data_IF_537152478144
#
_entry.id   IF_537152478144
#
_cell.length_a   1.000
_cell.length_b   1.000
_cell.length_c   1.000
_cell.angle_alpha   90.00
_cell.angle_beta   90.00
_cell.angle_gamma   90.00
#
_symmetry.space_group_name_H-M   'P 1'
#
loop_
_entity.id
_entity.type
_entity.pdbx_description
1 polymer ?
#
# COMPACT_ATOMS: atom_id res chain seq x y z
N UNK A 1 11.67 -12.08 6.16
CA UNK A 1 12.16 -12.30 7.27
C UNK A 1 10.68 -13.37 7.38
N UNK A 2 10.89 -14.81 8.08
CA UNK A 2 9.77 -15.74 8.46
C UNK A 2 8.83 -14.78 9.81
N UNK A 3 9.50 -14.11 10.43
CA UNK A 3 9.09 -13.52 12.22
C UNK A 3 8.68 -11.35 11.82
N UNK A 4 8.25 -11.18 12.33
CA UNK A 4 8.03 -9.85 13.03
C UNK A 4 9.04 -9.73 14.39
N UNK A 5 9.82 -8.75 13.99
CA UNK A 5 10.36 -8.46 15.48
C UNK A 5 9.35 -8.01 16.87
N UNK A 6 9.58 -8.44 17.96
CA UNK A 6 8.84 -8.35 19.08
C UNK A 6 9.41 -6.32 19.84
N UNK A 7 9.08 -5.91 18.64
CA UNK A 7 9.63 -4.05 19.42
C UNK A 7 9.08 -4.24 20.98
N UNK A 8 8.74 -4.73 21.77
CA UNK A 8 8.38 -5.01 23.31
C UNK A 8 9.76 -5.05 23.99
N UNK A 9 9.97 -6.10 23.15
CA UNK A 9 11.64 -6.60 23.65
C UNK A 9 13.00 -5.62 23.42
N UNK A 10 13.30 -5.35 24.40
CA UNK A 10 14.69 -4.44 24.46
C UNK A 10 15.58 -4.91 23.17
N UNK A 11 15.85 -6.16 23.35
CA UNK A 11 16.94 -6.96 22.13
C UNK A 11 16.30 -6.23 20.96
N UNK A 12 15.36 -7.07 20.46
CA UNK A 12 14.51 -6.85 19.47
C UNK A 12 14.17 -5.74 19.01
N UNK A 13 14.17 -4.50 19.75
CA UNK A 13 13.95 -2.81 19.40
C UNK A 13 14.78 -2.14 18.87
N UNK A 14 15.75 -3.09 18.63
CA UNK A 14 17.06 -2.54 17.28
C UNK A 14 16.95 -2.92 16.40
N UNK A 15 16.06 -3.59 15.94
CA UNK A 15 15.60 -4.07 15.09
C UNK A 15 14.73 -3.13 14.29
N UNK A 16 13.91 -2.16 14.60
CA UNK A 16 12.87 -1.48 14.56
C UNK A 16 13.43 -0.73 13.21
N UNK A 17 14.37 -0.11 13.26
CA UNK A 17 14.65 0.83 12.50
C UNK A 17 15.10 0.17 11.39
N UNK A 18 15.58 -0.94 11.33
CA UNK A 18 15.53 -1.86 9.73
C UNK A 18 14.47 -2.04 9.39
N UNK A 19 13.55 -2.65 10.24
CA UNK A 19 12.20 -2.72 9.91
C UNK A 19 11.64 -1.88 8.95
N UNK A 20 11.76 -0.75 9.36
CA UNK A 20 10.82 0.44 8.97
C UNK A 20 11.69 0.41 7.54
N UNK A 21 12.69 0.09 7.74
CA UNK A 21 13.31 0.36 5.96
C UNK A 21 12.79 -0.57 5.10
N UNK A 22 12.26 -1.51 5.29
CA UNK A 22 11.50 -2.79 4.97
C UNK A 22 10.10 -1.90 3.99
N UNK A 23 10.43 -1.49 2.69
CA UNK A 23 9.32 -0.12 2.36
C UNK A 23 8.22 -1.59 2.05
N UNK A 24 7.94 -2.45 1.10
CA UNK A 24 7.08 -3.71 0.66
C UNK A 24 7.02 -4.80 1.83
N UNK A 25 6.01 -5.02 2.65
CA UNK A 25 5.78 -5.98 3.66
C UNK A 25 4.29 -6.60 2.72
N UNK A 26 4.86 -8.22 3.00
CA UNK A 26 3.05 -8.85 1.92
C UNK A 26 3.40 -10.03 2.81
N UNK A 27 1.98 -10.20 3.47
CA UNK A 27 1.30 -11.68 4.38
C UNK A 27 1.45 -12.57 3.23
N UNK A 28 2.01 -13.94 3.67
CA UNK A 28 1.93 -15.26 2.74
C UNK A 28 1.55 -15.64 4.24
N UNK A 29 0.07 -17.37 3.63
CA UNK A 29 -0.22 -17.70 4.52
C UNK A 29 -0.26 -19.15 3.64
N UNK A 30 -0.59 -19.93 4.41
CA UNK A 30 -0.22 -21.51 3.76
C UNK A 30 -1.49 -21.51 2.66
N UNK A 31 -1.72 -22.66 1.55
CA UNK A 31 -2.39 -22.77 0.63
C UNK A 31 -4.01 -23.65 1.19
N UNK A 32 -4.38 -22.76 1.48
CA UNK A 32 -5.71 -23.13 2.16
C UNK A 32 -7.02 -23.99 1.32
N UNK A 33 -6.51 -24.07 0.04
CA UNK A 33 -7.72 -24.84 -1.01
C UNK A 33 -6.44 -26.26 -1.30
N UNK A 34 -7.41 -27.36 -1.24
CA UNK A 34 -6.70 -28.91 -1.74
C UNK A 34 -6.47 -28.89 -3.31
N UNK A 35 -7.19 -28.53 -4.03
CA UNK A 35 -6.88 -28.20 -6.00
C UNK A 35 -5.21 -27.31 -6.08
N UNK A 36 -5.50 -26.18 -5.20
CA UNK A 36 -4.16 -25.61 -5.38
C UNK A 36 -2.80 -26.09 -4.42
N UNK A 37 -3.10 -26.90 -3.58
CA UNK A 37 -2.00 -28.08 -3.09
C UNK A 37 -1.52 -29.04 -3.88
N UNK A 38 -2.40 -29.92 -4.63
CA UNK A 38 -2.58 -30.59 -5.57
C UNK A 38 -1.50 -30.32 -7.19
N UNK A 39 -2.27 -28.94 -6.91
CA UNK A 39 -1.53 -28.44 -8.69
C UNK A 39 0.00 -28.47 -8.64
N UNK A 40 0.69 -27.39 -7.15
CA UNK A 40 1.45 -27.25 -6.47
C UNK A 40 2.78 -28.50 -6.52
N UNK A 41 1.93 -29.35 -5.46
CA UNK A 41 2.31 -31.07 -6.06
C UNK A 41 2.64 -31.91 -7.18
N UNK A 42 1.89 -31.45 -8.09
CA UNK A 42 2.20 -32.26 -9.42
C UNK A 42 3.11 -31.38 -9.88
N UNK A 43 3.18 -30.09 -10.22
CA UNK A 43 4.22 -29.06 -11.38
C UNK A 43 5.54 -30.00 -10.34
N UNK A 44 5.75 -29.54 -9.23
CA UNK A 44 6.77 -29.90 -8.56
C UNK A 44 7.50 -31.22 -8.76
N UNK A 45 6.54 -32.47 -8.85
CA UNK A 45 6.92 -33.95 -8.90
C UNK A 45 7.32 -34.17 -10.67
N UNK A 46 6.30 -32.65 -11.47
CA UNK A 46 7.01 -33.21 -13.12
C UNK A 46 8.39 -32.14 -13.33
N UNK A 47 8.94 -31.20 -12.07
CA UNK A 47 10.30 -30.66 -12.93
C UNK A 47 10.02 -29.08 -12.98
N UNK A 48 8.68 -28.75 -12.90
CA UNK A 48 8.22 -27.66 -13.60
C UNK A 48 8.31 -26.24 -12.60
N UNK A 49 8.98 -26.85 -11.27
CA UNK A 49 9.39 -25.27 -10.58
C UNK A 49 10.81 -24.87 -10.67
N UNK A 50 10.33 -23.77 -11.08
CA UNK A 50 11.61 -23.17 -11.50
C UNK A 50 11.93 -22.52 -12.34
N UNK A 51 10.91 -22.80 -13.45
CA UNK A 51 10.87 -22.61 -14.47
C UNK A 51 10.75 -20.95 -14.85
N UNK A 52 11.70 -19.88 -15.49
CA UNK A 52 11.56 -19.21 -15.83
C UNK A 52 10.44 -19.04 -16.80
N UNK A 53 9.36 -17.86 -17.17
CA UNK A 53 8.52 -17.90 -18.08
C UNK A 53 8.94 -16.90 -18.88
N UNK A 54 9.36 -15.59 -18.15
CA UNK A 54 9.83 -14.25 -19.06
C UNK A 54 10.82 -14.28 -18.05
N UNK A 55 11.92 -13.16 -18.66
CA UNK A 55 12.91 -12.50 -18.38
C UNK A 55 13.19 -11.08 -19.07
N UNK A 56 13.38 -10.35 -18.47
CA UNK A 56 13.99 -8.61 -18.65
C UNK A 56 15.24 -8.61 -18.92
N UNK A 57 16.19 -7.87 -19.38
CA UNK A 57 17.28 -7.15 -19.55
C UNK A 57 17.47 -6.02 -18.59
N UNK A 58 18.85 -6.08 -18.01
CA UNK A 58 18.70 -4.63 -16.82
C UNK A 58 18.69 -3.71 -17.99
N UNK A 59 18.91 -3.63 -19.06
CA UNK A 59 18.72 -1.99 -19.93
C UNK A 59 17.07 -1.57 -19.90
N UNK A 60 16.38 -2.96 -19.96
CA UNK A 60 14.78 -3.01 -19.88
C UNK A 60 14.33 -2.33 -18.50
N UNK A 61 14.88 -3.14 -17.59
CA UNK A 61 14.55 -2.35 -16.29
C UNK A 61 14.83 -0.92 -15.99
N UNK A 62 16.11 -0.52 -16.16
CA UNK A 62 16.29 0.67 -16.43
C UNK A 62 15.38 1.82 -17.23
N UNK A 63 15.27 1.48 -18.55
CA UNK A 63 14.41 2.03 -19.24
C UNK A 63 12.78 2.22 -18.46
N UNK A 64 12.57 1.21 -17.82
CA UNK A 64 11.27 1.49 -17.03
C UNK A 64 11.41 1.58 -15.88
N UNK A 65 11.93 2.18 -15.41
CA UNK A 65 12.22 3.06 -13.93
C UNK A 65 12.89 4.50 -14.56
N UNK A 66 12.92 4.50 -15.40
CA UNK A 66 13.41 5.99 -16.11
C UNK A 66 11.63 6.81 -16.73
N UNK A 67 10.62 5.39 -17.32
CA UNK A 67 9.23 5.75 -17.51
C UNK A 67 8.58 5.60 -16.07
N UNK A 68 8.53 5.00 -15.43
CA UNK A 68 7.97 5.28 -13.67
C UNK A 68 8.04 7.01 -13.42
N UNK A 69 9.42 7.01 -13.51
CA UNK A 69 9.76 8.50 -12.42
C UNK A 69 9.56 9.44 -13.63
N UNK A 70 8.94 9.82 -14.46
CA UNK A 70 8.50 10.39 -15.51
C UNK A 70 6.95 11.09 -15.38
N UNK A 71 6.06 9.88 -14.51
CA UNK A 71 4.98 9.65 -14.15
C UNK A 71 4.59 10.95 -13.14
N UNK A 72 4.01 11.79 -13.60
CA UNK A 72 3.11 13.28 -13.24
C UNK A 72 2.53 12.81 -11.55
N UNK A 73 3.08 13.00 -10.49
CA UNK A 73 2.22 13.19 -9.34
C UNK A 73 1.39 14.54 -8.82
N UNK A 74 0.18 14.79 -9.37
CA UNK A 74 -0.51 16.18 -9.16
C UNK A 74 -0.67 16.53 -7.45
N UNK A 75 -0.70 17.45 -7.21
CA UNK A 75 -0.98 17.99 -6.01
C UNK A 75 -2.32 17.83 -5.19
N UNK A 76 -3.36 17.23 -5.98
CA UNK A 76 -4.64 16.80 -5.43
C UNK A 76 -4.46 15.53 -4.84
N UNK A 77 -3.33 14.75 -5.30
CA UNK A 77 -3.10 13.58 -4.93
C UNK A 77 -1.89 13.57 -3.85
N UNK A 78 -1.02 14.37 -3.59
CA UNK A 78 -0.45 14.71 -2.27
C UNK A 78 -1.62 15.08 -1.19
N UNK A 79 -2.12 15.89 -1.56
CA UNK A 79 -3.35 16.29 -0.62
C UNK A 79 -4.28 14.74 -0.14
N UNK A 80 -4.77 13.71 -1.12
CA UNK A 80 -4.87 12.65 -1.09
C UNK A 80 -4.32 11.80 0.07
N UNK A 81 -2.90 11.79 -0.08
CA UNK A 81 -2.18 11.47 0.33
C UNK A 81 -1.71 11.52 2.35
N UNK A 82 -2.14 12.61 2.18
CA UNK A 82 -1.93 13.79 3.27
C UNK A 82 -3.09 13.20 4.25
N UNK A 83 -4.21 13.44 3.61
CA UNK A 83 -5.57 12.47 4.13
C UNK A 83 -6.10 11.64 4.59
N UNK A 84 -4.70 10.19 3.98
CA UNK A 84 -4.91 9.14 4.37
C UNK A 84 -3.67 8.78 5.08
N UNK A 85 -2.64 9.63 5.85
CA UNK A 85 -2.03 9.63 6.58
C UNK A 85 -3.04 10.49 7.90
N UNK A 86 -3.39 11.36 7.71
CA UNK A 86 -3.85 11.76 8.80
C UNK A 86 -5.11 10.92 9.57
N UNK A 87 -5.88 9.91 8.67
CA UNK A 87 -6.86 9.02 9.05
C UNK A 87 -6.12 7.87 9.53
N UNK A 88 -5.30 7.49 8.93
CA UNK A 88 -4.45 6.35 9.64
C UNK A 88 -3.77 6.71 11.39
N UNK A 89 -3.36 7.68 10.97
CA UNK A 89 -2.83 8.30 12.60
C UNK A 89 -3.76 8.65 13.73
N UNK A 90 -5.14 8.96 13.32
CA UNK A 90 -6.38 9.20 14.08
C UNK A 90 -7.40 7.75 14.65
N UNK A 91 -6.79 6.66 13.33
CA UNK A 91 -6.96 5.55 14.40
C UNK A 91 -6.32 4.56 14.97
N UNK A 92 -5.46 4.97 14.84
CA UNK A 92 -3.92 4.57 16.03
C UNK A 92 -3.05 3.45 15.01
N UNK A 93 -3.16 3.82 13.68
CA UNK A 93 -2.38 2.89 12.64
C UNK A 93 -1.10 4.06 12.46
N UNK A 94 0.90 3.50 13.27
CA UNK A 94 1.62 4.40 13.40
C UNK A 94 2.90 4.24 12.14
N UNK A 95 2.15 5.21 11.28
CA UNK A 95 3.03 5.42 9.69
C UNK A 95 3.93 6.85 10.10
N UNK A 96 5.14 6.74 9.82
CA UNK A 96 6.55 7.41 9.91
C UNK A 96 6.06 8.22 8.95
N UNK A 97 6.85 9.57 9.19
CA UNK A 97 7.17 10.86 8.17
C UNK A 97 7.94 10.11 6.83
N UNK A 98 9.05 8.99 7.24
CA UNK A 98 9.93 8.21 6.26
C UNK A 98 8.73 7.95 5.38
N UNK A 99 7.76 6.97 5.54
CA UNK A 99 6.68 6.35 4.93
C UNK A 99 5.90 7.19 4.26
N UNK A 100 5.70 8.49 4.90
CA UNK A 100 4.82 9.61 4.12
C UNK A 100 5.38 10.20 2.87
N UNK A 101 7.01 10.81 3.38
CA UNK A 101 7.43 11.47 2.29
C UNK A 101 8.02 10.74 1.43
N UNK A 102 8.10 9.18 1.08
CA UNK A 102 8.35 8.82 0.01
C UNK A 102 7.42 7.62 -0.42
N UNK A 103 6.24 7.62 -0.54
CA UNK A 103 4.79 7.14 -1.03
C UNK A 103 4.59 7.11 -2.65
N UNK A 104 5.32 8.67 -3.13
CA UNK A 104 5.09 8.64 -4.77
C UNK A 104 5.29 7.34 -5.85
N UNK A 105 6.95 7.22 -5.44
CA UNK A 105 7.27 6.16 -6.04
C UNK A 105 6.57 5.03 -6.77
N UNK A 106 6.02 4.46 -5.03
CA UNK A 106 5.20 3.57 -5.36
C UNK A 106 3.49 3.53 -6.22
N UNK A 107 3.09 4.47 -6.01
CA UNK A 107 2.39 5.13 -6.42
C UNK A 107 2.18 5.74 -8.32
N UNK A 108 3.40 6.23 -8.39
CA UNK A 108 4.31 6.72 -9.85
C UNK A 108 4.38 4.71 -10.72
N UNK A 109 4.82 3.68 -9.65
CA UNK A 109 4.75 2.53 -9.89
C UNK A 109 3.27 1.85 -11.33
N UNK A 110 2.64 1.89 -9.75
CA UNK A 110 0.76 1.51 -10.05
C UNK A 110 0.57 2.26 -11.09
N UNK A 111 0.59 3.59 -11.28
CA UNK A 111 -0.19 4.31 -12.25
C UNK A 111 0.55 3.91 -13.73
N UNK A 112 2.13 3.61 -13.70
CA UNK A 112 2.66 3.01 -15.15
C UNK A 112 2.34 1.52 -15.58
N UNK A 113 2.07 0.29 -14.56
CA UNK A 113 1.82 -0.87 -14.77
C UNK A 113 0.03 -0.45 -14.70
N UNK A 114 -0.56 0.24 -15.16
CA UNK A 114 -2.25 0.29 -15.20
C UNK A 114 -2.49 1.15 -16.34
N UNK A 115 -0.72 1.43 -16.95
CA UNK A 115 -0.91 2.09 -18.06
C UNK A 115 -1.26 3.67 -18.03
N UNK A 116 -1.48 4.31 -17.05
CA UNK A 116 -1.58 6.21 -16.40
C UNK A 116 -0.88 7.07 -17.01
N UNK A 117 -0.81 7.63 -17.72
CA UNK A 117 0.05 8.74 -17.54
C UNK A 117 0.41 9.42 -16.39
N UNK A 118 -0.37 10.07 -15.26
CA UNK A 118 -0.61 10.68 -14.38
C UNK A 118 -1.02 9.91 -13.40
N UNK A 119 -0.42 9.47 -11.80
CA UNK A 119 -0.85 9.25 -10.56
C UNK A 119 -2.11 9.52 -10.65
N UNK A 120 -3.60 8.59 -10.65
CA UNK A 120 -4.79 8.60 -10.02
C UNK A 120 -4.86 8.26 -8.54
N UNK A 121 -6.32 8.56 -7.90
CA UNK A 121 -5.99 8.09 -6.44
C UNK A 121 -6.43 6.63 -6.44
N UNK A 122 -6.56 5.69 -7.69
CA UNK A 122 -6.48 4.35 -7.34
C UNK A 122 -5.53 3.52 -7.45
N UNK A 123 -4.37 4.58 -7.90
CA UNK A 123 -3.23 3.93 -8.09
C UNK A 123 -2.50 3.73 -6.35
N UNK A 124 -3.18 4.95 -5.70
CA UNK A 124 -2.53 4.91 -4.20
C UNK A 124 -3.36 3.44 -3.34
N UNK A 125 -3.99 2.94 -4.08
CA UNK A 125 -4.51 1.40 -3.65
C UNK A 125 -3.24 0.79 -3.41
N UNK A 126 -2.03 0.65 -4.51
CA UNK A 126 -0.92 -0.20 -3.99
C UNK A 126 0.11 0.05 -2.55
N UNK A 127 -0.65 0.98 -1.94
CA UNK A 127 0.00 1.70 -0.53
C UNK A 127 -0.70 0.68 0.40
N UNK A 128 -1.16 -0.33 -0.02
CA UNK A 128 -1.77 -1.00 1.09
C UNK A 128 -0.53 -2.28 1.92
N UNK A 129 0.53 -2.26 0.72
CA UNK A 129 1.72 -3.26 1.27
C UNK A 129 2.57 -2.11 2.01
N UNK A 130 2.78 -0.97 1.89
CA UNK A 130 3.44 -0.13 2.13
C UNK A 130 3.39 0.53 3.76
N UNK A 131 2.05 0.83 3.71
CA UNK A 131 1.46 1.93 5.08
C UNK A 131 1.33 0.87 6.38
N UNK A 132 1.17 -0.20 6.51
CA UNK A 132 1.36 -1.36 7.64
C UNK A 132 2.49 -1.29 8.16
N UNK A 133 2.51 -1.54 10.26
CA UNK A 133 3.77 -1.81 10.46
C UNK A 133 3.24 -3.69 10.80
N UNK A 134 1.97 -3.44 11.49
CA UNK A 134 1.54 -5.30 12.20
C UNK A 134 1.09 -5.46 11.49
N UNK A 135 0.80 -7.26 11.39
CA UNK A 135 -0.33 -7.18 10.75
C UNK A 135 -1.56 -7.04 10.95
N UNK A 136 -2.24 -6.65 12.26
CA UNK A 136 -3.49 -5.86 12.68
C UNK A 136 -3.71 -4.77 12.14
N UNK A 137 -2.54 -3.96 11.66
CA UNK A 137 -2.96 -2.71 11.24
C UNK A 137 -3.61 -2.47 9.75
N UNK A 138 -3.33 -4.22 8.94
CA UNK A 138 -3.47 -4.03 7.27
C UNK A 138 -5.21 -4.67 7.36
N UNK A 139 -5.85 -4.35 7.73
CA UNK A 139 -7.52 -4.52 7.63
C UNK A 139 -7.85 -2.82 7.89
N UNK A 140 -7.23 -2.29 8.62
CA UNK A 140 -7.62 -0.49 8.88
C UNK A 140 -7.06 0.02 7.57
N UNK A 141 -5.31 -0.28 7.34
CA UNK A 141 -5.52 0.65 6.11
C UNK A 141 -5.96 -0.01 5.07
N UNK A 142 -6.45 -1.29 4.66
CA UNK A 142 -7.28 -1.50 3.31
C UNK A 142 -8.53 -0.39 3.72
N UNK A 143 -9.01 -0.86 4.86
CA UNK A 143 -10.40 0.58 5.00
C UNK A 143 -9.97 1.47 4.48
N UNK A 144 -9.05 2.51 5.19
CA UNK A 144 -8.97 3.87 4.44
C UNK A 144 -8.73 4.04 3.11
N UNK A 145 -7.88 3.48 2.57
CA UNK A 145 -7.46 3.27 1.42
C UNK A 145 -8.75 3.29 0.50
N UNK A 146 -9.54 2.33 0.76
CA UNK A 146 -10.49 2.25 -0.47
C UNK A 146 -11.69 3.43 0.17
N UNK A 147 -12.14 3.74 0.73
CA UNK A 147 -13.07 4.77 1.06
C UNK A 147 -12.58 6.12 0.84
N UNK A 148 -10.91 6.15 1.18
CA UNK A 148 -10.90 7.61 0.18
C UNK A 148 -10.64 7.45 -1.22
N UNK A 149 -9.85 6.60 -1.70
CA UNK A 149 -9.16 6.13 -2.97
C UNK A 149 -10.62 5.83 -4.02
N UNK A 150 -11.44 5.17 -3.61
CA UNK A 150 -12.45 4.74 -4.25
C UNK A 150 -13.42 5.23 -4.90
N UNK A 151 -14.23 6.23 -3.96
CA UNK A 151 -14.95 7.23 -3.91
C UNK A 151 -14.59 8.45 -3.29
N UNK A 152 -14.18 9.37 -3.67
CA UNK A 152 -13.43 10.61 -3.36
C UNK A 152 -14.16 11.73 -3.28
N UNK A 153 -15.27 11.89 -4.37
CA UNK A 153 -16.09 12.84 -4.45
C UNK A 153 -17.62 12.24 -3.54
N UNK A 154 -17.81 11.37 -3.39
CA UNK A 154 -19.24 10.69 -2.31
C UNK A 154 -18.59 11.01 -0.96
N UNK A 155 -17.27 11.12 -0.99
CA UNK A 155 -16.75 11.31 0.90
C UNK A 155 -16.47 13.07 0.89
N UNK A 156 -16.31 13.67 0.08
CA UNK A 156 -16.26 15.28 -0.29
C UNK A 156 -17.80 15.59 0.02
N UNK A 157 -18.70 14.91 -0.02
CA UNK A 157 -20.39 14.96 -0.29
C UNK A 157 -20.46 15.14 1.35
N UNK A 158 -20.19 13.62 1.72
CA UNK A 158 -20.54 13.55 3.12
C UNK A 158 -20.16 14.25 4.04
N UNK A 159 -19.08 14.51 4.06
CA UNK A 159 -18.08 15.76 4.90
C UNK A 159 -19.03 17.21 4.63
N UNK A 160 -19.10 17.60 3.91
CA UNK A 160 -20.12 19.00 3.67
C UNK A 160 -21.16 18.75 3.69
N UNK A 161 -22.02 17.70 4.23
CA UNK A 161 -23.48 17.29 4.67
C UNK A 161 -22.84 17.39 6.23
N UNK A 162 -22.04 16.36 6.89
CA UNK A 162 -21.40 16.57 8.07
C UNK A 162 -21.30 17.82 8.62
N UNK A 163 -20.33 18.83 8.19
CA UNK A 163 -20.61 20.57 8.14
C UNK A 163 -22.06 21.05 8.42
N UNK A 164 -22.59 20.56 7.69
CA UNK A 164 -23.66 21.44 7.14
C UNK A 164 -24.88 20.85 8.59
N UNK A 165 -24.77 19.85 8.61
CA UNK A 165 -25.69 19.30 10.00
C UNK A 165 -25.18 20.02 11.76
N UNK A 166 -23.55 19.72 11.74
CA UNK A 166 -22.73 20.29 12.66
C UNK A 166 -23.73 22.18 12.94
N UNK A 167 -23.02 22.59 11.64
CA UNK A 167 -23.81 24.14 11.73
C UNK A 167 -24.89 24.26 11.99
N UNK A 168 -26.01 23.51 11.57
CA UNK A 168 -27.14 23.76 12.16
C UNK A 168 -27.67 23.53 13.76
N UNK A 169 -26.90 22.28 13.96
CA UNK A 169 -27.27 22.46 15.70
C UNK A 169 -26.12 23.47 16.69
N UNK A 170 -25.60 24.14 15.63
CA UNK A 170 -24.68 25.36 16.68
C UNK A 170 -25.51 26.71 16.63
N UNK A 171 -26.92 26.50 15.75
CA UNK A 171 -27.42 27.91 15.34
C UNK A 171 -28.89 27.79 16.18
N UNK A 172 -29.29 26.59 16.91
CA UNK A 172 -30.69 26.27 17.41
C UNK A 172 -30.07 25.86 18.87
#
# INVERSE_FOLDING_TARGET
SNEIPNFNDPQEKILEALYDRLELKVMTENIQEKANRMAVLKNKQAGMFGQTCATITMDELFAMQKEVAAIQVPDSINELADDILCELRRIGVPVSDRKYLNYYPIAQAKAWLSGHGVVEPMDLLALKNYLWKLPGDLANVETVLNRLCVNPMQNKVNDIRGMAAEAQEDFL
#
